data_IF_614317062730
#
_entry.id   IF_614317062730
#
_cell.length_a   1.000
_cell.length_b   1.000
_cell.length_c   1.000
_cell.angle_alpha   90.00
_cell.angle_beta   90.00
_cell.angle_gamma   90.00
#
_symmetry.space_group_name_H-M   'P 1'
#
loop_
_entity.id
_entity.type
_entity.pdbx_description
1 polymer ?
#
# COMPACT_ATOMS: atom_id res chain seq x y z
N UNK A 1 6.21 25.02 -64.08
CA UNK A 1 7.44 24.04 -63.01
C UNK A 1 6.25 23.48 -62.08
N UNK A 2 6.33 22.78 -62.24
CA UNK A 2 5.16 22.22 -60.73
C UNK A 2 5.98 22.04 -59.97
N UNK A 3 6.01 22.27 -58.46
CA UNK A 3 6.36 22.45 -57.01
C UNK A 3 5.86 20.77 -56.74
N UNK A 4 6.44 20.31 -56.75
CA UNK A 4 6.12 19.00 -55.59
C UNK A 4 6.48 18.93 -54.33
N UNK A 5 5.62 19.42 -53.62
CA UNK A 5 5.35 19.33 -52.35
C UNK A 5 5.28 17.80 -51.60
N UNK A 6 6.66 17.70 -51.21
CA UNK A 6 6.68 15.98 -50.75
C UNK A 6 5.71 16.27 -49.34
N UNK A 7 4.76 16.06 -48.92
CA UNK A 7 4.30 15.59 -47.53
C UNK A 7 4.91 14.74 -46.56
N UNK A 8 5.62 15.25 -45.70
CA UNK A 8 6.22 14.25 -44.76
C UNK A 8 5.24 14.33 -43.92
N UNK A 9 4.61 12.93 -43.96
CA UNK A 9 3.51 12.14 -42.99
C UNK A 9 4.62 12.45 -41.65
N UNK A 10 4.20 13.08 -40.53
CA UNK A 10 4.78 12.81 -39.45
C UNK A 10 3.91 11.52 -38.98
N UNK A 11 4.66 10.55 -38.91
CA UNK A 11 3.81 9.59 -38.37
C UNK A 11 3.88 9.42 -37.11
N UNK A 12 2.92 9.68 -36.47
CA UNK A 12 2.77 9.58 -35.32
C UNK A 12 2.01 8.55 -35.09
N UNK A 13 3.05 7.43 -34.51
CA UNK A 13 2.46 6.44 -33.94
C UNK A 13 1.43 6.90 -32.56
N UNK A 14 0.10 6.39 -33.06
CA UNK A 14 -0.89 6.88 -32.52
C UNK A 14 -1.01 5.86 -31.07
N UNK A 15 -0.37 5.65 -30.45
CA UNK A 15 0.00 4.52 -29.39
C UNK A 15 -0.08 5.85 -28.34
N UNK A 16 -1.05 5.45 -27.69
CA UNK A 16 -1.45 5.93 -26.66
C UNK A 16 -0.19 5.41 -25.32
N UNK A 17 0.41 6.44 -24.73
CA UNK A 17 1.16 6.02 -23.71
C UNK A 17 0.71 5.70 -22.44
N UNK A 18 0.45 4.67 -21.80
CA UNK A 18 0.11 4.96 -20.41
C UNK A 18 1.18 5.01 -19.55
N UNK A 19 0.74 6.36 -18.98
CA UNK A 19 1.66 6.23 -17.56
C UNK A 19 0.77 6.12 -16.13
N UNK A 20 1.75 5.02 -15.30
CA UNK A 20 1.40 4.41 -13.96
C UNK A 20 1.49 5.27 -12.86
N UNK A 21 0.58 4.88 -11.91
CA UNK A 21 0.96 5.44 -11.04
C UNK A 21 2.32 5.69 -10.26
N UNK A 22 2.93 6.20 -9.14
CA UNK A 22 4.35 5.67 -8.56
C UNK A 22 3.77 5.71 -7.49
N UNK A 23 4.48 4.30 -6.65
CA UNK A 23 3.78 4.37 -5.45
C UNK A 23 5.20 3.72 -4.38
N UNK A 24 5.37 3.33 -3.46
CA UNK A 24 6.55 2.60 -2.90
C UNK A 24 5.80 1.34 -2.08
N UNK A 25 6.96 0.35 -1.62
CA UNK A 25 6.04 -0.60 -0.65
C UNK A 25 6.56 0.07 0.92
N UNK A 26 5.68 -0.31 1.80
CA UNK A 26 5.36 -0.02 2.99
C UNK A 26 5.59 -1.16 4.23
N UNK A 27 6.69 -1.15 5.23
CA UNK A 27 7.01 -1.73 6.29
C UNK A 27 6.30 -1.49 7.13
N UNK A 28 5.74 -2.44 7.90
CA UNK A 28 4.86 -1.45 9.64
C UNK A 28 4.94 -2.27 10.34
N UNK A 29 4.78 -2.37 12.07
CA UNK A 29 4.82 -2.90 13.05
C UNK A 29 3.49 -2.65 14.15
N UNK A 30 2.94 -3.73 14.30
CA UNK A 30 2.02 -3.81 15.07
C UNK A 30 2.12 -4.50 16.53
N UNK A 31 1.30 -4.40 17.31
CA UNK A 31 1.07 -5.38 18.58
C UNK A 31 -0.20 -6.79 18.24
N UNK A 32 0.28 -7.57 18.84
CA UNK A 32 -0.77 -8.89 18.67
C UNK A 32 -2.59 -8.22 18.93
N UNK A 33 -3.54 -8.37 18.28
CA UNK A 33 -4.75 -8.00 18.58
C UNK A 33 -4.87 -5.97 18.41
N UNK A 34 -3.91 -5.15 18.32
CA UNK A 34 -3.85 -4.02 17.99
C UNK A 34 -3.76 -3.22 16.96
N UNK A 35 -4.91 -2.43 16.34
CA UNK A 35 -4.86 -2.45 14.76
C UNK A 35 -3.62 -1.26 14.66
N UNK A 36 -2.92 -1.31 13.12
CA UNK A 36 -2.22 -0.21 12.77
C UNK A 36 -2.81 0.39 11.67
N UNK A 37 -2.53 1.43 11.01
CA UNK A 37 -3.41 2.42 10.13
C UNK A 37 -1.86 3.23 9.39
N UNK A 38 -2.52 3.42 8.30
CA UNK A 38 -1.49 4.35 6.92
C UNK A 38 -1.74 4.74 6.14
N UNK A 39 -1.32 5.54 5.01
CA UNK A 39 -1.79 5.90 3.89
C UNK A 39 -0.72 5.76 2.80
N UNK A 40 -1.58 4.82 1.83
CA UNK A 40 -0.76 4.37 0.40
C UNK A 40 0.03 6.05 -0.19
N UNK A 41 0.92 6.48 -0.19
CA UNK A 41 1.92 7.58 -0.85
C UNK A 41 1.97 7.25 -2.48
N UNK A 42 1.21 8.01 -3.14
CA UNK A 42 1.41 7.78 -4.02
C UNK A 42 1.88 8.96 -5.33
N UNK A 43 1.87 9.06 -6.61
CA UNK A 43 2.07 10.47 -7.14
C UNK A 43 1.70 9.71 -8.32
N UNK A 44 0.70 10.48 -8.67
CA UNK A 44 -0.42 10.48 -10.45
C UNK A 44 0.71 11.47 -11.65
N UNK A 45 1.17 10.71 -12.20
CA UNK A 45 1.56 11.16 -13.80
C UNK A 45 0.93 12.07 -14.44
N UNK A 46 -0.50 11.49 -14.82
CA UNK A 46 -1.71 12.22 -15.18
C UNK A 46 -2.70 13.01 -15.07
N UNK A 47 -3.47 13.76 -15.23
CA UNK A 47 -4.20 14.47 -15.05
C UNK A 47 -4.99 13.59 -14.13
N UNK A 48 -6.22 13.64 -13.15
CA UNK A 48 -6.89 12.95 -12.56
C UNK A 48 -6.96 12.04 -11.58
N UNK A 49 -8.07 11.69 -10.81
CA UNK A 49 -7.87 11.41 -9.50
C UNK A 49 -7.63 10.16 -9.37
N UNK A 50 -7.22 9.13 -8.32
CA UNK A 50 -6.91 7.96 -8.30
C UNK A 50 -7.73 6.96 -7.28
N UNK A 51 -7.93 5.79 -7.59
CA UNK A 51 -8.48 4.68 -7.02
C UNK A 51 -7.75 3.83 -6.42
N UNK A 52 -8.21 3.63 -5.02
CA UNK A 52 -7.36 2.22 -4.09
C UNK A 52 -8.26 1.46 -4.00
N UNK A 53 -8.20 -0.21 -4.56
CA UNK A 53 -8.48 -1.18 -4.35
C UNK A 53 -7.88 -2.13 -3.41
N UNK A 54 -8.04 -3.03 -2.92
CA UNK A 54 -7.43 -4.33 -2.47
C UNK A 54 -7.43 -5.18 -3.03
N UNK A 55 -6.01 -5.31 -3.68
CA UNK A 55 -6.10 -6.29 -4.87
C UNK A 55 -5.52 -7.93 -3.87
N UNK A 56 -4.66 -8.18 -3.00
CA UNK A 56 -4.31 -9.08 -2.46
C UNK A 56 -4.99 -8.82 -0.99
N UNK A 57 -5.84 -9.66 -0.25
CA UNK A 57 -6.22 -9.00 0.92
C UNK A 57 -5.05 -10.32 1.92
N UNK A 58 -4.86 -9.57 3.44
CA UNK A 58 -3.87 -10.34 3.79
C UNK A 58 -4.76 -11.95 4.78
N UNK A 59 -3.80 -12.45 4.86
CA UNK A 59 -4.51 -14.04 5.57
C UNK A 59 -4.61 -14.44 6.64
N UNK A 60 -4.05 -13.34 7.36
CA UNK A 60 -3.99 -13.19 9.30
C UNK A 60 -4.49 -12.18 9.92
N UNK A 61 -4.81 -11.52 9.53
CA UNK A 61 -5.75 -10.39 9.69
C UNK A 61 -6.88 -9.52 8.69
N UNK A 62 -7.61 -8.76 8.80
CA UNK A 62 -8.50 -7.50 8.23
C UNK A 62 -7.58 -6.39 7.77
N UNK A 63 -8.09 -5.92 6.20
CA UNK A 63 -7.47 -5.02 6.00
C UNK A 63 -9.13 -4.13 5.38
N UNK A 64 -8.88 -2.68 5.77
CA UNK A 64 -9.81 -1.61 4.66
C UNK A 64 -8.91 -0.44 4.95
N UNK A 65 -9.49 0.00 3.31
CA UNK A 65 -9.06 0.93 2.47
C UNK A 65 -10.19 2.02 2.44
N UNK A 66 -9.68 3.31 2.44
CA UNK A 66 -11.23 4.24 2.22
C UNK A 66 -10.51 5.08 0.33
N UNK A 67 -11.11 6.14 0.22
CA UNK A 67 -11.22 6.71 -1.05
C UNK A 67 -9.80 7.21 -1.00
N UNK A 68 -9.33 7.85 -0.21
CA UNK A 68 -8.09 8.15 -0.05
C UNK A 68 -6.58 7.49 0.29
N UNK A 69 -7.03 6.77 0.26
CA UNK A 69 -5.64 5.19 0.30
C UNK A 69 -5.53 5.38 1.84
N UNK A 70 -5.98 5.95 2.80
CA UNK A 70 -5.59 5.48 4.02
C UNK A 70 -6.54 4.54 4.18
N UNK A 71 -5.58 3.01 5.39
CA UNK A 71 -5.76 2.09 5.62
C UNK A 71 -5.79 1.70 6.66
N UNK A 72 -6.73 0.80 7.20
CA UNK A 72 -6.81 0.30 8.54
C UNK A 72 -6.34 -1.43 8.60
N UNK A 73 -5.45 -2.05 9.10
CA UNK A 73 -5.29 -3.79 9.07
C UNK A 73 -5.17 -3.64 10.86
N UNK A 74 -6.18 -4.61 10.97
CA UNK A 74 -6.47 -5.59 12.07
C UNK A 74 -6.47 -7.13 11.91
N UNK A 75 -5.29 -7.33 12.99
CA UNK A 75 -4.63 -8.65 13.15
C UNK A 75 -5.76 -9.77 13.26
N UNK A 76 -6.01 -10.94 13.20
CA UNK A 76 -6.34 -11.82 13.66
C UNK A 76 -6.14 -12.19 15.14
N UNK A 77 -7.45 -12.41 16.05
CA UNK A 77 -7.34 -12.42 17.47
C UNK A 77 -5.81 -13.26 17.69
N UNK A 78 -4.81 -12.82 18.48
CA UNK A 78 -3.82 -13.79 18.95
C UNK A 78 -2.55 -14.13 17.84
N UNK A 79 -3.05 -13.23 16.90
CA UNK A 79 -2.01 -13.54 15.74
C UNK A 79 -0.40 -12.76 15.74
N UNK A 80 1.14 -13.57 15.91
CA UNK A 80 2.02 -12.96 15.79
C UNK A 80 2.59 -13.31 14.72
N UNK A 81 3.37 -12.65 14.02
CA UNK A 81 4.01 -13.13 12.70
C UNK A 81 4.00 -12.05 11.75
N UNK A 82 4.15 -12.45 10.35
CA UNK A 82 4.25 -11.77 8.87
C UNK A 82 2.93 -11.79 8.80
N UNK A 83 2.07 -10.77 8.29
CA UNK A 83 1.19 -10.53 7.21
C UNK A 83 1.39 -9.78 6.35
N UNK A 84 0.49 -9.25 5.18
CA UNK A 84 0.79 -8.48 4.19
C UNK A 84 -0.46 -8.66 3.09
N UNK A 85 -0.61 -7.16 2.81
CA UNK A 85 -1.77 -7.17 1.75
C UNK A 85 -1.25 -6.26 0.74
N UNK A 86 -2.19 -5.92 -0.59
CA UNK A 86 -1.48 -5.23 -1.48
C UNK A 86 -2.88 -4.34 -2.16
N UNK A 87 -2.41 -3.18 -2.79
CA UNK A 87 -3.20 -1.94 -3.13
C UNK A 87 -2.84 -1.76 -4.33
N UNK A 88 -3.86 -2.21 -5.36
CA UNK A 88 -4.01 -1.97 -6.84
C UNK A 88 -4.22 -0.29 -6.50
N UNK A 89 -3.04 0.58 -7.42
CA UNK A 89 -3.40 2.32 -7.66
C UNK A 89 -3.89 2.00 -8.71
N UNK A 90 -4.74 2.52 -9.69
CA UNK A 90 -5.06 3.26 -10.86
C UNK A 90 -5.50 4.36 -11.07
N UNK A 91 -5.04 5.24 -12.03
CA UNK A 91 -5.52 6.74 -12.91
C UNK A 91 -6.68 5.89 -13.86
N UNK A 92 -6.99 7.39 -13.76
CA UNK A 92 -8.56 7.39 -14.90
C UNK A 92 -8.30 7.23 -16.53
N UNK A 93 -6.98 7.19 -16.77
CA UNK A 93 -5.73 6.74 -18.25
C UNK A 93 -5.60 5.38 -18.30
N UNK A 94 -6.06 4.49 -17.66
CA UNK A 94 -5.95 3.29 -17.42
C UNK A 94 -4.28 2.84 -16.86
N UNK A 95 -3.50 3.49 -16.91
CA UNK A 95 -2.59 2.76 -15.91
C UNK A 95 -2.48 2.55 -14.29
N UNK A 96 -1.67 2.02 -13.98
CA UNK A 96 -1.95 1.22 -12.47
C UNK A 96 -0.54 0.72 -11.96
N UNK A 97 -0.65 0.84 -10.65
CA UNK A 97 1.10 0.26 -9.86
C UNK A 97 -0.09 -0.82 -9.07
N UNK A 98 0.85 -1.73 -8.44
CA UNK A 98 0.71 -2.13 -6.74
C UNK A 98 1.92 -1.58 -5.94
N UNK A 99 1.18 -1.58 -5.05
CA UNK A 99 1.87 -0.97 -3.56
C UNK A 99 1.49 -2.50 -2.60
N UNK A 100 2.61 -2.85 -2.21
CA UNK A 100 2.78 -3.77 -1.00
C UNK A 100 3.21 -2.94 0.28
N UNK A 101 1.45 -3.62 1.71
CA UNK A 101 2.23 -3.39 2.91
C UNK A 101 2.47 -4.64 3.55
N UNK A 102 3.70 -4.43 3.55
CA UNK A 102 4.13 -5.58 5.06
C UNK A 102 3.70 -5.55 5.92
N UNK A 103 3.64 -6.55 6.84
CA UNK A 103 2.79 -6.36 8.78
C UNK A 103 3.45 -7.10 9.67
N UNK A 104 4.63 -6.56 10.39
CA UNK A 104 4.95 -7.38 11.62
C UNK A 104 4.44 -6.91 12.99
N UNK A 105 3.65 -8.37 12.94
CA UNK A 105 2.92 -8.27 14.20
C UNK A 105 3.19 -9.08 15.14
N UNK A 106 3.94 -8.19 16.36
CA UNK A 106 4.69 -8.57 17.43
C UNK A 106 3.89 -9.25 18.52
N UNK A 107 4.14 -9.72 19.55
CA UNK A 107 3.88 -9.67 20.57
C UNK A 107 3.68 -8.90 21.62
N UNK A 108 3.63 -8.54 22.88
CA UNK A 108 3.56 -7.52 23.49
C UNK A 108 5.07 -8.40 25.01
N UNK A 109 5.90 -6.99 24.89
CA UNK A 109 6.95 -7.14 26.01
C UNK A 109 6.49 -8.05 27.01
N UNK A 110 6.96 -9.06 27.73
CA UNK A 110 6.37 -9.88 28.65
C UNK A 110 6.63 -9.05 29.67
N UNK A 111 5.93 -8.10 30.56
CA UNK A 111 6.49 -7.55 32.17
C UNK A 111 7.33 -8.69 32.66
N UNK A 112 8.52 -8.21 32.55
CA UNK A 112 9.39 -8.82 34.01
C UNK A 112 9.20 -8.34 35.28
N UNK A 113 7.27 -8.01 35.20
CA UNK A 113 6.92 -7.64 36.69
C UNK A 113 7.15 -9.39 37.62
N UNK A 114 8.71 -10.24 37.49
CA UNK A 114 9.12 -10.90 38.33
C UNK A 114 9.81 -9.65 39.60
N UNK A 115 10.02 -8.65 39.20
CA UNK A 115 10.32 -7.68 40.45
C UNK A 115 9.35 -7.90 41.20
N UNK A 116 10.19 -8.62 42.79
CA UNK A 116 9.90 -8.55 43.94
C UNK A 116 9.29 -7.86 44.47
N UNK A 117 8.48 -6.85 44.35
CA UNK A 117 8.01 -6.39 45.02
C UNK A 117 6.91 -6.29 45.91
N UNK A 118 6.86 -7.45 46.52
CA UNK A 118 6.39 -8.52 47.52
C UNK A 118 7.13 -9.33 47.95
N UNK A 119 8.24 -9.64 47.89
CA UNK A 119 8.80 -11.10 48.38
C UNK A 119 9.90 -10.97 49.17
N UNK A 120 10.48 -9.93 49.72
CA UNK A 120 11.19 -10.70 51.02
C UNK A 120 11.94 -9.25 51.72
N UNK A 121 11.56 -9.94 53.16
CA UNK A 121 12.55 -9.07 54.56
C UNK A 121 11.82 -7.97 55.10
N UNK A 122 11.15 -8.22 56.61
CA UNK A 122 11.65 -9.37 57.59
C UNK A 122 9.85 -9.33 57.92
#
# INVERSE_FOLDING_TARGET
MSNNLTIYENNIDNRATIFNPISSNFDEVTYKNFPVTGSILSVNPTDGVLTYTIETPPTNGFVKIDLDGNWVYTPKINFIGIDSFSVNIANESNGSTISTVNILVKDFPQSFDSLNCCCRNY
#
